data_IF_243913072043
#
_entry.id   IF_243913072043
#
_cell.length_a   1.000
_cell.length_b   1.000
_cell.length_c   1.000
_cell.angle_alpha   90.00
_cell.angle_beta   90.00
_cell.angle_gamma   90.00
#
_symmetry.space_group_name_H-M   'P 1'
#
loop_
_entity.id
_entity.type
_entity.pdbx_description
1 polymer ?
#
# COMPACT_ATOMS: atom_id res chain seq x y z
N UNK A 1 7.30 -3.14 13.25
CA UNK A 1 7.63 -1.65 12.28
C UNK A 1 6.67 -2.07 11.08
N UNK A 2 5.43 -1.72 11.62
CA UNK A 2 4.33 -1.53 10.68
C UNK A 2 4.07 0.00 10.48
N UNK A 3 3.95 -0.14 9.02
CA UNK A 3 3.86 1.21 8.51
C UNK A 3 2.18 1.63 8.58
N UNK A 4 2.48 2.52 9.76
CA UNK A 4 0.89 3.20 10.25
C UNK A 4 0.11 4.06 8.86
N UNK A 5 -0.62 3.87 8.83
CA UNK A 5 -1.71 4.23 7.62
C UNK A 5 -1.62 5.98 7.50
N UNK A 6 -0.92 6.66 8.70
CA UNK A 6 -0.71 7.96 8.72
C UNK A 6 0.68 8.53 7.61
N UNK A 7 1.32 7.18 7.45
CA UNK A 7 2.73 7.65 7.27
C UNK A 7 2.82 7.66 5.24
N UNK A 8 1.18 7.14 4.73
CA UNK A 8 1.20 6.61 3.24
C UNK A 8 0.08 7.87 2.87
N UNK A 9 0.47 8.23 1.22
CA UNK A 9 -0.94 8.79 0.84
C UNK A 9 -1.75 7.63 0.63
N UNK A 10 -2.98 7.54 1.09
CA UNK A 10 -3.88 6.66 0.51
C UNK A 10 -4.40 6.36 -1.34
N UNK A 11 -3.93 7.36 -2.10
CA UNK A 11 -4.22 6.98 -3.62
C UNK A 11 -3.16 6.89 -4.39
N UNK A 12 -2.02 7.04 -3.50
CA UNK A 12 -0.75 6.77 -5.05
C UNK A 12 0.13 5.60 -3.87
N UNK A 13 -0.46 5.53 -2.74
CA UNK A 13 0.78 4.77 -1.93
C UNK A 13 1.96 5.09 -1.67
N UNK A 14 2.26 6.34 -1.76
CA UNK A 14 3.37 6.73 -1.79
C UNK A 14 4.08 7.66 -0.09
N UNK A 15 4.92 7.25 0.26
CA UNK A 15 5.44 7.63 1.97
C UNK A 15 5.23 8.98 1.98
N UNK A 16 4.36 8.87 2.92
CA UNK A 16 4.85 11.11 3.48
C UNK A 16 6.24 11.34 3.96
N UNK A 17 7.56 9.98 4.30
CA UNK A 17 8.65 10.39 4.91
C UNK A 17 9.34 10.51 3.98
N UNK A 18 9.51 9.69 2.78
CA UNK A 18 10.47 9.14 1.73
C UNK A 18 9.78 9.58 0.25
N UNK A 19 9.92 10.85 -0.40
CA UNK A 19 9.73 10.85 -1.68
C UNK A 19 10.07 9.71 -2.95
N UNK A 20 9.40 9.74 -3.86
CA UNK A 20 9.72 8.29 -4.50
C UNK A 20 9.41 6.81 -3.81
N UNK A 21 8.96 6.90 -2.75
CA UNK A 21 9.10 5.07 -1.84
C UNK A 21 7.53 5.12 -2.09
N UNK A 22 7.38 4.36 -2.32
CA UNK A 22 6.09 3.68 -2.74
C UNK A 22 6.15 2.02 -1.91
N UNK A 23 4.45 1.51 -1.16
CA UNK A 23 4.85 0.70 -0.45
C UNK A 23 3.60 -0.16 -0.75
N UNK A 24 2.96 -1.75 -0.72
CA UNK A 24 1.93 -1.90 -1.52
C UNK A 24 1.67 -3.31 -0.34
N UNK A 25 0.94 -4.13 -0.52
CA UNK A 25 0.47 -5.41 -0.09
C UNK A 25 0.53 -5.85 1.31
N UNK A 26 1.17 -6.82 2.60
CA UNK A 26 1.66 -7.22 3.53
C UNK A 26 2.41 -6.15 4.34
N UNK A 27 3.04 -5.14 3.55
CA UNK A 27 3.93 -4.29 4.08
C UNK A 27 3.07 -3.62 4.66
N UNK A 28 2.13 -3.05 4.29
CA UNK A 28 0.83 -1.87 4.94
C UNK A 28 0.35 -2.77 6.24
N UNK A 29 -0.03 -1.87 7.11
CA UNK A 29 -1.06 -2.38 8.32
C UNK A 29 -1.91 -2.72 8.08
N UNK A 30 -2.68 -3.39 7.56
CA UNK A 30 -3.72 -4.20 6.76
C UNK A 30 -3.87 -5.69 7.04
N UNK A 31 -4.89 -6.62 7.54
CA UNK A 31 -5.18 -7.95 7.54
C UNK A 31 -6.40 -8.04 7.31
N UNK A 32 -6.62 -8.86 6.31
CA UNK A 32 -8.36 -9.02 5.97
C UNK A 32 -8.44 -10.80 6.66
N UNK A 33 -9.61 -11.07 6.57
CA UNK A 33 -9.99 -12.31 7.04
C UNK A 33 -9.73 -13.42 6.40
N UNK A 34 -9.42 -14.61 6.88
CA UNK A 34 -9.29 -16.10 5.76
C UNK A 34 -10.43 -16.29 4.75
N UNK A 35 -9.86 -16.10 2.87
CA UNK A 35 -10.50 -16.28 2.24
C UNK A 35 -10.27 -15.59 1.03
N UNK A 36 -9.11 -14.89 1.30
CA UNK A 36 -8.14 -14.63 -0.80
C UNK A 36 -8.42 -12.72 -0.15
N UNK A 37 -8.84 -12.10 1.19
CA UNK A 37 -8.87 -11.30 1.12
C UNK A 37 -7.64 -10.20 1.26
N UNK A 38 -6.53 -10.87 1.68
CA UNK A 38 -5.15 -10.51 1.54
C UNK A 38 -4.48 -10.62 -0.13
N UNK A 39 -5.23 -11.74 -0.54
CA UNK A 39 -4.62 -11.30 -2.44
C UNK A 39 -5.35 -9.95 -2.71
N UNK A 40 -6.60 -9.83 -3.05
CA UNK A 40 -7.40 -8.62 -3.52
C UNK A 40 -6.83 -7.40 -2.68
N UNK A 41 -6.54 -7.71 -1.34
CA UNK A 41 -5.65 -6.38 -1.07
C UNK A 41 -4.40 -5.94 -1.88
N UNK A 42 -3.00 -7.08 -1.73
CA UNK A 42 -2.33 -6.87 -2.73
C UNK A 42 -2.18 -6.49 -3.96
N UNK A 43 -3.40 -7.14 -4.48
CA UNK A 43 -3.45 -6.75 -6.05
C UNK A 43 -4.01 -4.92 -6.42
N UNK A 44 -4.96 -4.56 -4.90
CA UNK A 44 -5.53 -3.51 -5.37
C UNK A 44 -4.38 -2.30 -4.84
N UNK A 45 -3.49 -2.33 -3.93
CA UNK A 45 -3.04 -1.63 -3.83
C UNK A 45 -1.26 -1.96 -4.47
N UNK A 46 -0.65 -2.68 -4.72
CA UNK A 46 0.13 -2.79 -6.14
C UNK A 46 -0.67 -1.52 -7.21
N UNK A 47 -1.44 -2.23 -7.64
CA UNK A 47 -1.76 -1.17 -8.54
C UNK A 47 -1.99 0.96 -8.27
N UNK A 48 -2.09 0.52 -7.20
CA UNK A 48 -2.50 2.32 -6.62
C UNK A 48 -0.77 2.32 -6.53
N UNK A 49 0.07 1.62 -6.30
CA UNK A 49 1.50 2.34 -5.88
C UNK A 49 1.81 2.46 -7.37
N UNK A 50 1.75 1.07 -8.54
CA UNK A 50 2.08 1.65 -10.14
C UNK A 50 1.75 2.97 -10.40
N UNK A 51 0.43 3.28 -10.23
CA UNK A 51 -0.06 4.50 -10.83
C UNK A 51 0.12 5.49 -10.06
N UNK A 52 0.71 5.40 -9.16
CA UNK A 52 1.22 6.84 -7.88
C UNK A 52 2.85 7.00 -8.55
N UNK A 53 3.36 6.04 -9.10
CA UNK A 53 4.63 5.93 -9.31
C UNK A 53 5.03 6.64 -10.46
N UNK A 54 4.30 6.20 -11.71
CA UNK A 54 4.26 6.85 -13.02
C UNK A 54 3.65 8.00 -13.19
N UNK A 55 3.25 8.67 -12.21
CA UNK A 55 2.90 9.76 -12.58
C UNK A 55 4.02 11.04 -12.15
#
# INVERSE_FOLDING_TARGET
MQTSWLALHPRTMQSRRRPNLFLCGELLDAFGPIGGYNFLWAWATGRAAWIGAAS
#
